data_IF_783668530022
#
_entry.id   IF_783668530022
#
_cell.length_a   1.000
_cell.length_b   1.000
_cell.length_c   1.000
_cell.angle_alpha   90.00
_cell.angle_beta   90.00
_cell.angle_gamma   90.00
#
_symmetry.space_group_name_H-M   'P 1'
#
loop_
_entity.id
_entity.type
_entity.pdbx_description
1 polymer ?
#
# COMPACT_ATOMS: atom_id res chain seq x y z
N UNK A 1 -24.37 -20.45 20.75
CA UNK A 1 -23.19 -19.82 19.38
C UNK A 1 -23.50 -21.07 18.81
N UNK A 2 -23.79 -20.31 17.13
CA UNK A 2 -23.43 -20.85 16.04
C UNK A 2 -21.85 -20.89 15.85
N UNK A 3 -21.33 -22.45 15.60
CA UNK A 3 -19.78 -22.13 15.18
C UNK A 3 -20.24 -22.05 13.68
N UNK A 4 -19.89 -20.50 13.31
CA UNK A 4 -19.35 -20.56 11.59
C UNK A 4 -17.90 -21.41 11.23
N UNK A 5 -17.65 -21.76 10.10
CA UNK A 5 -16.70 -22.22 10.01
C UNK A 5 -15.85 -21.10 9.22
N UNK A 6 -14.29 -21.10 8.76
CA UNK A 6 -13.69 -20.89 8.49
C UNK A 6 -14.20 -20.52 6.88
N UNK A 7 -14.05 -19.14 5.82
CA UNK A 7 -14.88 -19.07 5.07
C UNK A 7 -13.86 -19.83 3.83
N UNK A 8 -12.79 -19.78 4.24
CA UNK A 8 -11.68 -20.42 3.31
C UNK A 8 -10.99 -21.83 3.94
N UNK A 9 -10.83 -22.65 2.75
CA UNK A 9 -9.74 -23.90 2.72
C UNK A 9 -8.96 -23.69 1.76
N UNK A 10 -7.63 -24.87 2.88
CA UNK A 10 -6.50 -24.71 1.50
C UNK A 10 -5.88 -23.75 1.57
N UNK A 11 -5.77 -22.62 2.50
CA UNK A 11 -4.95 -21.17 1.90
C UNK A 11 -3.47 -21.59 2.15
N UNK A 12 -2.54 -20.84 1.54
CA UNK A 12 -0.98 -21.08 1.79
C UNK A 12 -0.80 -19.75 2.86
N UNK A 13 -1.58 -18.62 2.54
CA UNK A 13 -1.24 -17.25 2.55
C UNK A 13 -2.69 -16.14 2.56
N UNK A 14 -2.94 -15.61 3.51
CA UNK A 14 -3.97 -13.87 3.07
C UNK A 14 -2.97 -13.22 3.43
N UNK A 15 -3.33 -12.34 3.02
CA UNK A 15 -3.04 -10.91 3.05
C UNK A 15 -3.93 -9.70 2.93
N UNK A 16 -4.38 -8.98 4.28
CA UNK A 16 -5.39 -7.90 4.76
C UNK A 16 -4.81 -6.42 4.44
N UNK A 17 -5.68 -5.88 3.61
CA UNK A 17 -5.17 -4.65 3.57
C UNK A 17 -6.48 -3.66 4.41
N UNK A 18 -5.74 -2.68 5.08
CA UNK A 18 -6.76 -1.65 5.99
C UNK A 18 -7.38 -0.46 5.26
N UNK A 19 -8.25 -0.07 5.25
CA UNK A 19 -8.80 0.60 4.87
C UNK A 19 -8.79 1.91 5.83
N UNK A 20 -8.26 1.92 6.96
CA UNK A 20 -7.83 2.89 7.85
C UNK A 20 -6.64 2.58 8.19
N UNK A 21 -6.15 3.95 8.80
CA UNK A 21 -4.99 3.79 9.48
C UNK A 21 -5.31 2.73 11.36
N UNK A 22 -4.08 1.60 11.48
CA UNK A 22 -4.31 1.03 11.92
C UNK A 22 -3.96 1.74 13.44
N UNK A 23 -3.21 3.01 13.68
CA UNK A 23 -2.90 4.07 14.60
C UNK A 23 -4.48 4.40 15.37
N UNK A 24 -5.88 4.19 14.30
CA UNK A 24 -7.10 4.40 14.84
C UNK A 24 -7.72 3.46 15.18
N UNK A 25 -7.17 2.33 15.52
CA UNK A 25 -7.79 1.12 16.19
C UNK A 25 -7.05 1.47 17.62
N UNK A 26 -7.59 1.87 19.16
CA UNK A 26 -7.09 1.59 20.42
C UNK A 26 -6.53 -0.12 20.14
N UNK A 27 -5.11 -0.13 20.80
CA UNK A 27 -4.35 -0.84 20.92
C UNK A 27 -5.02 -2.74 21.41
N UNK A 28 -5.61 -1.60 22.56
CA UNK A 28 -6.26 -3.76 23.36
C UNK A 28 -7.25 -4.06 22.16
N UNK A 29 -7.73 -3.24 21.75
CA UNK A 29 -9.24 -3.96 20.57
C UNK A 29 -8.35 -4.71 19.70
N UNK A 30 -7.03 -4.12 18.93
CA UNK A 30 -6.49 -4.47 17.92
C UNK A 30 -6.27 -5.74 17.99
N UNK A 31 -5.68 -6.07 19.11
CA UNK A 31 -5.02 -7.50 20.07
C UNK A 31 -6.04 -8.69 20.07
N UNK A 32 -7.43 -8.21 20.19
CA UNK A 32 -7.93 -9.36 20.64
C UNK A 32 -8.97 -9.52 19.43
N UNK A 33 -9.46 -8.40 18.63
CA UNK A 33 -9.72 -8.60 16.97
C UNK A 33 -9.01 -9.47 16.16
N UNK A 34 -7.88 -9.10 16.25
CA UNK A 34 -6.91 -10.31 15.45
C UNK A 34 -6.74 -11.62 16.08
N UNK A 35 -6.74 -12.03 17.04
CA UNK A 35 -6.64 -13.02 17.60
C UNK A 35 -8.08 -13.92 17.46
N UNK A 36 -9.03 -13.43 17.32
CA UNK A 36 -10.59 -13.92 16.90
C UNK A 36 -10.76 -13.64 15.44
N UNK A 37 -10.28 -12.91 14.63
CA UNK A 37 -10.24 -12.79 13.11
C UNK A 37 -8.94 -13.54 12.45
N UNK A 38 -8.02 -13.95 13.26
CA UNK A 38 -6.91 -15.06 12.94
C UNK A 38 -7.80 -16.38 13.02
N UNK A 39 -7.97 -16.55 14.36
CA UNK A 39 -8.89 -17.82 14.59
C UNK A 39 -9.83 -18.46 13.20
N UNK A 40 -10.76 -17.38 13.38
CA UNK A 40 -11.95 -17.25 12.14
C UNK A 40 -11.63 -17.62 10.62
N UNK A 41 -10.81 -16.66 10.06
CA UNK A 41 -9.87 -16.65 8.75
C UNK A 41 -9.36 -18.14 8.45
N UNK A 42 -8.06 -18.63 9.71
CA UNK A 42 -7.55 -19.47 9.36
C UNK A 42 -7.93 -20.94 10.23
N UNK A 43 -8.70 -20.90 10.32
CA UNK A 43 -9.72 -22.56 10.92
C UNK A 43 -9.34 -23.53 10.08
N UNK A 44 -9.79 -22.99 8.86
CA UNK A 44 -9.99 -24.04 7.87
C UNK A 44 -8.35 -24.37 7.34
N UNK A 45 -7.64 -23.79 7.36
CA UNK A 45 -6.52 -24.09 6.48
C UNK A 45 -4.98 -24.45 7.46
N UNK A 46 -5.00 -25.13 7.93
CA UNK A 46 -3.77 -25.40 8.98
C UNK A 46 -2.35 -25.04 8.03
N UNK A 47 -1.49 -24.21 8.92
CA UNK A 47 0.03 -23.59 8.29
C UNK A 47 -0.39 -22.19 7.63
N UNK A 48 -1.51 -21.97 7.18
CA UNK A 48 -2.13 -20.36 5.90
C UNK A 48 -1.18 -19.64 7.37
N UNK A 49 -0.15 -18.53 6.58
CA UNK A 49 -0.30 -17.56 7.23
C UNK A 49 -0.83 -16.01 6.71
N UNK A 50 -1.58 -15.73 8.01
CA UNK A 50 -2.00 -14.15 7.69
C UNK A 50 -1.20 -12.83 7.92
N UNK A 51 -1.26 -12.34 7.04
CA UNK A 51 -0.28 -11.10 6.85
C UNK A 51 -1.42 -9.47 7.06
N UNK A 52 -1.36 -8.95 7.71
CA UNK A 52 -2.14 -7.65 8.19
C UNK A 52 -0.83 -6.44 7.81
N UNK A 53 -1.15 -5.78 6.38
CA UNK A 53 -0.42 -4.66 5.85
C UNK A 53 -0.79 -3.68 6.70
N UNK A 54 0.46 -2.89 6.97
CA UNK A 54 -0.12 -1.14 7.55
C UNK A 54 -0.53 -0.32 6.10
N UNK A 55 -1.66 0.20 6.80
CA UNK A 55 -2.21 1.13 5.54
C UNK A 55 -0.79 2.49 5.22
N UNK A 56 -0.26 2.64 6.18
CA UNK A 56 1.03 3.49 6.12
C UNK A 56 1.87 2.85 5.13
N UNK A 57 2.29 1.49 5.14
CA UNK A 57 3.24 1.61 3.63
C UNK A 57 2.55 1.48 2.89
N UNK A 58 1.34 0.93 2.28
CA UNK A 58 0.21 1.20 1.39
C UNK A 58 0.88 2.66 0.60
N UNK A 59 0.02 3.85 1.41
CA UNK A 59 0.22 4.90 1.08
C UNK A 59 1.94 5.37 1.18
N UNK A 60 2.71 5.29 2.21
CA UNK A 60 4.48 5.16 1.55
C UNK A 60 4.87 4.77 0.01
N UNK A 61 4.51 3.56 -0.30
CA UNK A 61 4.82 2.73 -0.99
C UNK A 61 4.03 4.07 -2.78
N UNK A 62 2.42 4.51 -2.60
CA UNK A 62 2.30 5.00 -3.11
C UNK A 62 2.55 6.72 -3.85
N UNK A 63 2.86 7.34 -2.36
CA UNK A 63 3.15 8.55 -2.72
C UNK A 63 4.75 8.73 -3.49
N UNK A 64 5.40 7.22 -2.89
CA UNK A 64 7.29 7.30 -3.40
C UNK A 64 6.76 6.92 -4.93
N UNK A 65 5.74 6.57 -5.60
CA UNK A 65 5.43 6.29 -6.86
C UNK A 65 5.11 7.65 -7.70
N UNK A 66 4.34 8.66 -7.19
CA UNK A 66 4.20 9.70 -7.65
C UNK A 66 4.95 10.36 -7.45
N UNK A 67 5.70 11.10 -5.99
CA UNK A 67 6.53 11.20 -6.07
C UNK A 67 8.12 11.13 -7.37
N UNK A 68 8.65 10.40 -8.24
CA UNK A 68 9.05 9.20 -8.56
C UNK A 68 8.71 10.04 -10.24
N UNK A 69 6.99 10.23 -10.31
CA UNK A 69 6.59 9.98 -11.76
C UNK A 69 6.61 12.12 -11.97
N UNK A 70 6.69 12.39 -10.87
CA UNK A 70 6.28 14.20 -10.83
C UNK A 70 7.49 14.18 -11.05
N UNK A 71 8.87 13.90 -10.54
CA UNK A 71 10.31 13.87 -10.47
C UNK A 71 10.63 13.87 -12.19
N UNK A 72 10.21 13.45 -12.47
CA UNK A 72 10.23 12.54 -14.07
C UNK A 72 9.82 13.56 -14.97
N UNK A 73 8.41 13.89 -15.11
CA UNK A 73 7.93 14.56 -15.67
C UNK A 73 8.59 16.26 -15.65
N UNK A 74 8.95 16.64 -14.21
CA UNK A 74 9.33 17.78 -14.54
C UNK A 74 11.18 17.93 -14.63
N UNK A 75 11.66 17.25 -14.47
CA UNK A 75 12.98 16.77 -15.49
C UNK A 75 12.46 17.29 -17.11
N UNK A 76 11.63 16.20 -17.75
CA UNK A 76 11.79 16.49 -19.07
C UNK A 76 11.32 18.31 -19.41
N UNK A 77 10.21 18.91 -18.37
CA UNK A 77 10.17 19.95 -19.03
C UNK A 77 11.22 21.20 -18.93
N UNK A 78 12.31 20.74 -17.99
CA UNK A 78 13.01 21.14 -17.40
C UNK A 78 14.30 21.35 -19.14
N UNK A 79 14.33 20.20 -19.13
CA UNK A 79 15.86 19.97 -20.28
C UNK A 79 14.91 20.42 -21.61
N UNK A 80 13.14 20.67 -21.79
CA UNK A 80 12.58 21.32 -23.57
C UNK A 80 12.76 22.46 -23.07
N UNK A 81 12.75 23.51 -21.87
CA UNK A 81 12.17 24.50 -21.61
C UNK A 81 14.07 25.33 -21.84
N UNK A 82 15.09 24.32 -21.48
CA UNK A 82 16.62 24.77 -21.32
C UNK A 82 16.95 24.52 -23.11
N UNK A 83 16.28 23.56 -23.66
CA UNK A 83 16.53 23.82 -25.46
C UNK A 83 15.79 24.78 -26.53
N UNK A 84 14.57 25.39 -25.46
CA UNK A 84 13.68 26.48 -26.24
C UNK A 84 14.62 27.74 -25.58
N UNK A 85 15.40 27.84 -24.93
CA UNK A 85 15.91 29.32 -24.81
C UNK A 85 17.41 29.22 -25.33
N UNK A 86 18.21 28.22 -25.04
CA UNK A 86 19.21 27.90 -25.98
C UNK A 86 18.99 28.10 -27.56
N UNK A 87 17.96 27.71 -28.45
CA UNK A 87 17.28 28.32 -29.72
C UNK A 87 17.10 29.18 -29.53
N UNK A 88 16.23 30.26 -28.92
CA UNK A 88 16.37 31.93 -29.10
C UNK A 88 17.77 32.38 -28.73
N UNK A 89 18.48 32.07 -28.44
CA UNK A 89 19.80 32.62 -27.89
C UNK A 89 20.71 32.28 -29.23
N UNK A 90 20.29 31.15 -30.01
CA UNK A 90 21.49 31.19 -31.17
C UNK A 90 20.63 31.82 -32.76
N UNK A 91 19.02 32.28 -32.31
CA UNK A 91 18.54 32.93 -34.10
C UNK A 91 18.91 34.43 -33.36
N UNK A 92 19.50 34.85 -32.44
CA UNK A 92 19.52 36.49 -32.20
C UNK A 92 20.70 36.71 -32.35
N UNK A 93 21.64 36.19 -32.71
CA UNK A 93 23.38 36.05 -33.18
C UNK A 93 23.45 36.43 -34.97
#
# INVERSE_FOLDING_TARGET
MSYQPSPFVNLKSLKIHPVRELSEVREHNRGKMYAEVKSYLLDGSTGATLIMVSREDIRAIKNTKFAQEFVSELWEMLEQEKARIEAKMTKTR
#
